data_IF_654078082691
#
_entry.id   IF_654078082691
#
_cell.length_a   1.000
_cell.length_b   1.000
_cell.length_c   1.000
_cell.angle_alpha   90.00
_cell.angle_beta   90.00
_cell.angle_gamma   90.00
#
_symmetry.space_group_name_H-M   'P 1'
#
loop_
_entity.id
_entity.type
_entity.pdbx_description
1 polymer ?
#
# COMPACT_ATOMS: atom_id res chain seq x y z
N UNK A 1 24.29 -43.41 52.09
CA UNK A 1 25.01 -42.16 51.54
C UNK A 1 25.03 -42.16 50.66
N UNK A 2 23.59 -41.77 49.48
CA UNK A 2 23.35 -41.66 48.22
C UNK A 2 24.04 -40.37 47.61
N UNK A 3 24.99 -40.06 47.08
CA UNK A 3 25.36 -38.90 46.35
C UNK A 3 24.40 -38.42 45.21
N UNK A 4 23.44 -37.48 45.74
CA UNK A 4 23.07 -36.96 44.35
C UNK A 4 24.29 -35.57 43.44
N UNK A 5 24.35 -36.12 42.16
CA UNK A 5 24.67 -35.14 41.38
C UNK A 5 24.15 -34.22 40.64
N UNK A 6 23.69 -32.99 40.67
CA UNK A 6 23.45 -31.52 40.05
C UNK A 6 23.86 -31.42 39.21
N UNK A 7 23.45 -31.52 37.77
CA UNK A 7 23.92 -31.48 36.70
C UNK A 7 23.75 -29.33 36.59
N UNK A 8 23.91 -28.81 36.68
CA UNK A 8 23.97 -27.42 36.13
C UNK A 8 23.89 -26.87 34.72
N UNK A 9 22.81 -27.09 34.43
CA UNK A 9 22.81 -26.39 32.34
C UNK A 9 22.74 -24.73 32.46
N UNK A 10 23.81 -24.58 31.08
CA UNK A 10 24.29 -23.23 30.88
C UNK A 10 23.51 -23.53 29.65
N UNK A 11 22.18 -22.44 29.99
CA UNK A 11 21.71 -22.09 29.22
C UNK A 11 22.08 -21.24 27.95
N UNK A 12 22.56 -21.28 26.88
CA UNK A 12 22.98 -20.37 25.80
C UNK A 12 22.17 -19.95 25.23
N UNK A 13 21.98 -18.52 25.50
CA UNK A 13 20.93 -17.46 24.51
C UNK A 13 21.41 -17.16 22.86
N UNK A 14 21.21 -18.13 21.77
CA UNK A 14 21.35 -17.67 20.79
C UNK A 14 20.54 -16.24 20.13
N UNK A 15 21.21 -15.27 20.01
CA UNK A 15 20.97 -14.42 19.49
C UNK A 15 21.01 -14.65 17.75
N UNK A 16 19.93 -14.47 17.35
CA UNK A 16 19.83 -14.74 15.80
C UNK A 16 20.06 -13.19 15.13
N UNK A 17 21.10 -12.79 14.33
CA UNK A 17 21.27 -11.68 13.32
C UNK A 17 20.13 -11.33 12.86
N UNK A 18 18.90 -10.52 12.52
CA UNK A 18 18.35 -10.16 11.49
C UNK A 18 19.14 -9.36 10.16
N UNK A 19 19.01 -10.54 9.14
CA UNK A 19 20.20 -10.35 8.13
C UNK A 19 19.06 -9.51 6.95
N UNK A 20 19.79 -7.65 7.22
CA UNK A 20 19.19 -6.75 6.66
C UNK A 20 19.75 -7.27 5.28
N UNK A 21 19.26 -7.65 3.75
CA UNK A 21 19.43 -7.70 2.77
C UNK A 21 19.96 -6.51 2.10
N UNK A 22 21.36 -6.13 2.42
CA UNK A 22 21.78 -4.78 1.49
C UNK A 22 22.12 -5.15 0.36
N UNK A 23 20.99 -3.59 -0.62
CA UNK A 23 21.52 -3.77 -2.17
C UNK A 23 23.09 -4.16 -2.45
N UNK A 24 23.24 -4.91 -3.40
CA UNK A 24 25.02 -4.91 -3.89
C UNK A 24 24.81 -3.88 -4.62
N UNK A 25 26.10 -2.90 -4.38
CA UNK A 25 26.67 -2.40 -5.58
C UNK A 25 27.10 -2.90 -6.28
N UNK A 26 26.82 -2.36 -7.66
CA UNK A 26 27.28 -3.17 -9.14
C UNK A 26 28.06 -2.14 -9.66
N UNK A 27 28.43 -1.09 -9.21
CA UNK A 27 29.33 0.30 -9.51
C UNK A 27 30.53 -0.04 -9.88
N UNK A 28 30.64 -1.36 -9.53
CA UNK A 28 32.52 -1.64 -9.33
C UNK A 28 32.54 -2.49 -10.63
N UNK A 29 31.80 -3.45 -11.07
CA UNK A 29 32.00 -4.22 -12.22
C UNK A 29 32.45 -3.12 -13.52
N UNK A 30 33.88 -4.22 -14.16
CA UNK A 30 34.62 -3.69 -14.56
C UNK A 30 34.23 -4.37 -16.27
N UNK A 31 33.79 -5.14 -16.30
CA UNK A 31 33.18 -5.92 -17.38
C UNK A 31 31.44 -6.54 -17.27
N UNK A 32 31.01 -6.28 -19.22
CA UNK A 32 29.69 -6.31 -19.22
C UNK A 32 29.34 -7.52 -18.59
N UNK A 33 30.02 -9.10 -18.60
CA UNK A 33 29.70 -9.90 -17.78
C UNK A 33 29.84 -9.69 -16.34
N UNK A 34 30.48 -9.08 -15.85
CA UNK A 34 30.56 -9.09 -14.11
C UNK A 34 29.42 -7.81 -13.66
N UNK A 35 28.76 -7.08 -14.78
CA UNK A 35 27.82 -6.21 -14.68
C UNK A 35 26.70 -7.14 -14.47
N UNK A 36 26.10 -7.95 -15.35
CA UNK A 36 25.50 -9.15 -15.78
C UNK A 36 25.02 -9.92 -14.75
N UNK A 37 26.09 -10.73 -14.05
CA UNK A 37 26.39 -11.00 -13.22
C UNK A 37 25.86 -10.62 -11.45
N UNK A 38 26.37 -9.51 -11.52
CA UNK A 38 26.27 -8.59 -10.29
C UNK A 38 24.74 -8.06 -9.79
N UNK A 39 24.16 -7.64 -11.48
CA UNK A 39 22.65 -7.09 -11.49
C UNK A 39 21.38 -8.56 -11.46
N UNK A 40 22.12 -9.43 -11.38
CA UNK A 40 21.22 -10.73 -11.48
C UNK A 40 21.13 -11.28 -9.91
N UNK A 41 22.08 -11.02 -9.63
CA UNK A 41 22.23 -11.28 -7.76
C UNK A 41 21.58 -10.57 -7.14
N UNK A 42 21.79 -9.27 -7.42
CA UNK A 42 20.99 -8.09 -6.76
C UNK A 42 19.42 -8.06 -6.69
N UNK A 43 19.06 -8.51 -8.11
CA UNK A 43 17.30 -9.30 -8.84
C UNK A 43 16.88 -10.10 -7.56
N UNK A 44 18.07 -11.19 -7.26
CA UNK A 44 17.66 -11.87 -6.81
C UNK A 44 17.79 -12.07 -5.00
N UNK A 45 18.07 -11.29 -4.96
CA UNK A 45 18.60 -10.46 -3.11
C UNK A 45 16.92 -10.32 -2.96
N UNK A 46 16.59 -9.39 -3.88
CA UNK A 46 15.23 -8.41 -3.52
C UNK A 46 13.96 -9.01 -3.78
N UNK A 47 14.22 -10.61 -4.60
CA UNK A 47 13.44 -11.32 -4.87
C UNK A 47 13.24 -12.31 -3.02
N UNK A 48 14.04 -12.82 -2.89
CA UNK A 48 14.47 -13.32 -1.76
C UNK A 48 13.63 -12.52 -0.74
N UNK A 49 14.20 -11.39 -0.06
CA UNK A 49 13.57 -10.38 0.39
C UNK A 49 12.64 -10.31 0.23
N UNK A 50 11.66 -10.03 -0.40
CA UNK A 50 10.42 -9.77 -1.01
C UNK A 50 9.24 -11.07 -0.29
N UNK A 51 10.07 -12.16 -0.97
CA UNK A 51 9.09 -13.51 -0.09
C UNK A 51 9.29 -13.68 1.36
N UNK A 52 10.49 -13.45 1.46
CA UNK A 52 10.48 -13.11 3.57
C UNK A 52 9.04 -12.56 3.86
N UNK A 53 9.25 -11.02 3.24
CA UNK A 53 7.99 -10.66 3.90
C UNK A 53 6.82 -10.85 3.29
N UNK A 54 6.59 -11.28 2.28
CA UNK A 54 5.18 -12.57 2.07
C UNK A 54 5.03 -13.02 2.91
N UNK A 55 5.88 -14.12 3.04
CA UNK A 55 5.79 -15.47 4.41
C UNK A 55 5.24 -14.60 5.58
N UNK A 56 5.60 -13.25 5.92
CA UNK A 56 5.95 -13.11 7.36
C UNK A 56 4.08 -12.55 7.51
N UNK A 57 4.14 -11.85 6.54
CA UNK A 57 2.58 -10.88 6.58
C UNK A 57 1.59 -12.29 6.31
N UNK A 58 1.89 -13.00 5.28
CA UNK A 58 0.73 -14.09 5.32
C UNK A 58 0.46 -15.13 6.14
N UNK A 59 1.51 -15.05 7.24
CA UNK A 59 1.27 -15.50 8.74
C UNK A 59 0.53 -14.94 9.37
N UNK A 60 0.26 -13.24 9.49
CA UNK A 60 -0.68 -12.64 10.17
C UNK A 60 -1.93 -11.84 9.60
N UNK A 61 -2.43 -12.80 8.50
CA UNK A 61 -3.72 -12.48 7.73
C UNK A 61 -4.65 -13.15 7.84
N UNK A 62 -5.83 -13.25 8.19
CA UNK A 62 -6.95 -14.41 8.19
C UNK A 62 -6.94 -14.81 6.85
N UNK A 63 -7.65 -15.99 6.33
CA UNK A 63 -7.42 -16.82 5.17
C UNK A 63 -8.06 -16.13 4.29
N UNK A 64 -8.94 -15.41 3.98
CA UNK A 64 -9.35 -14.27 3.43
C UNK A 64 -8.76 -13.63 2.34
N UNK A 65 -7.93 -12.76 3.34
CA UNK A 65 -6.67 -11.86 3.15
C UNK A 65 -5.51 -12.25 2.65
N UNK A 66 -4.80 -13.60 3.17
CA UNK A 66 -3.82 -14.51 2.88
C UNK A 66 -4.29 -14.57 1.14
N UNK A 67 -5.74 -15.22 0.79
CA UNK A 67 -5.82 -14.76 -0.49
C UNK A 67 -6.23 -13.95 -1.54
N UNK A 68 -6.29 -12.96 -1.07
CA UNK A 68 -6.21 -11.35 -1.87
C UNK A 68 -4.84 -11.34 -1.99
N UNK A 69 -4.20 -11.26 -1.10
CA UNK A 69 -2.52 -11.42 -0.96
C UNK A 69 -1.91 -11.62 -1.80
N UNK A 70 -2.29 -13.20 -2.21
CA UNK A 70 -1.59 -13.74 -2.92
C UNK A 70 -1.91 -13.72 -4.40
N UNK A 71 -3.40 -13.53 -4.73
CA UNK A 71 -3.98 -13.06 -5.83
C UNK A 71 -3.04 -11.45 -6.94
N UNK A 72 -2.52 -10.47 -5.38
CA UNK A 72 -2.25 -9.43 -6.12
C UNK A 72 -0.53 -9.60 -6.16
N UNK A 73 -0.01 -10.96 -5.56
CA UNK A 73 1.19 -10.87 -5.99
C UNK A 73 1.31 -11.45 -7.08
N UNK A 74 0.47 -12.40 -7.35
CA UNK A 74 0.07 -12.96 -8.95
C UNK A 74 -0.03 -12.25 -9.91
N UNK A 75 -0.92 -11.14 -9.92
CA UNK A 75 -0.90 -9.90 -10.62
C UNK A 75 0.12 -9.08 -10.83
N UNK A 76 1.15 -9.38 -9.35
CA UNK A 76 2.05 -8.06 -9.45
C UNK A 76 3.20 -8.50 -10.39
N UNK A 77 4.04 -9.59 -10.58
CA UNK A 77 4.63 -10.42 -11.23
C UNK A 77 4.59 -10.30 -12.66
N UNK A 78 3.31 -10.42 -13.41
CA UNK A 78 3.07 -9.92 -14.68
C UNK A 78 3.13 -8.52 -15.07
N UNK A 79 3.28 -7.76 -14.23
CA UNK A 79 3.51 -6.51 -14.28
C UNK A 79 4.96 -6.11 -14.12
N UNK A 80 5.24 -6.53 -13.16
CA UNK A 80 6.61 -6.66 -13.31
C UNK A 80 7.39 -6.68 -14.88
N UNK A 81 7.38 -7.83 -14.84
CA UNK A 81 8.18 -8.66 -16.11
C UNK A 81 7.70 -7.75 -17.81
N UNK A 82 6.44 -7.67 -17.62
CA UNK A 82 6.18 -6.57 -19.07
C UNK A 82 6.76 -5.16 -18.31
N UNK A 83 6.87 -4.98 -17.64
CA UNK A 83 6.91 -3.06 -17.27
C UNK A 83 8.98 -2.88 -17.80
N UNK A 84 9.27 -4.11 -17.22
CA UNK A 84 10.73 -4.24 -17.33
C UNK A 84 11.33 -4.75 -18.83
N UNK A 85 10.22 -5.44 -19.41
CA UNK A 85 11.01 -5.39 -21.14
C UNK A 85 10.14 -4.32 -21.50
N UNK A 86 9.35 -3.65 -21.36
CA UNK A 86 8.97 -1.82 -21.88
C UNK A 86 10.12 -1.05 -21.64
N UNK A 87 10.44 -1.19 -20.27
CA UNK A 87 11.62 0.07 -20.22
C UNK A 87 12.81 -0.35 -21.39
N UNK A 88 12.65 -1.66 -21.64
CA UNK A 88 14.42 -1.93 -21.38
C UNK A 88 14.59 -2.71 -23.24
N UNK A 89 13.33 -2.91 -24.30
CA UNK A 89 13.15 -3.01 -25.31
C UNK A 89 13.95 -1.98 -26.48
N UNK A 90 14.18 -1.10 -25.76
CA UNK A 90 15.02 -0.35 -27.14
C UNK A 90 16.50 -0.57 -26.95
N UNK A 91 16.89 -1.84 -25.95
CA UNK A 91 18.09 -2.32 -25.74
C UNK A 91 18.19 -3.62 -25.98
N UNK A 92 17.59 -4.20 -26.77
CA UNK A 92 16.82 -5.70 -26.85
C UNK A 92 18.34 -6.20 -28.08
N UNK A 93 18.64 -5.55 -28.83
CA UNK A 93 20.09 -6.45 -29.24
C UNK A 93 21.54 -6.39 -28.63
N UNK A 94 21.61 -5.29 -27.62
CA UNK A 94 22.79 -4.72 -26.29
C UNK A 94 23.12 -6.00 -25.69
N UNK A 95 24.11 -6.20 -25.96
CA UNK A 95 24.71 -6.70 -24.16
C UNK A 95 24.60 -6.41 -22.85
N UNK A 96 24.00 -5.16 -22.98
CA UNK A 96 23.48 -4.69 -21.40
C UNK A 96 21.96 -4.70 -21.56
N UNK A 97 21.26 -5.19 -22.42
CA UNK A 97 20.31 -5.61 -22.40
C UNK A 97 19.39 -6.72 -21.12
N UNK A 98 20.01 -7.91 -20.81
CA UNK A 98 20.25 -8.25 -19.59
C UNK A 98 20.41 -8.11 -18.13
N UNK A 99 21.73 -6.81 -18.38
CA UNK A 99 21.58 -6.62 -17.06
C UNK A 99 20.61 -5.35 -16.78
N UNK A 100 19.80 -4.66 -17.88
CA UNK A 100 19.13 -3.55 -17.67
C UNK A 100 17.70 -4.20 -16.87
N UNK A 101 17.44 -5.43 -17.49
CA UNK A 101 16.25 -6.09 -17.62
C UNK A 101 16.32 -6.62 -16.10
N UNK A 102 17.35 -7.15 -15.58
CA UNK A 102 17.63 -7.23 -13.83
C UNK A 102 17.92 -6.42 -13.05
N UNK A 103 18.46 -4.84 -13.38
CA UNK A 103 18.11 -3.73 -12.60
C UNK A 103 16.74 -3.54 -12.48
N UNK A 104 16.16 -3.64 -13.68
CA UNK A 104 14.52 -2.74 -13.76
C UNK A 104 13.72 -3.99 -12.52
N UNK A 105 14.17 -5.18 -12.36
CA UNK A 105 13.42 -6.32 -11.84
C UNK A 105 13.85 -6.16 -10.29
N UNK A 106 15.29 -5.58 -10.09
CA UNK A 106 15.55 -5.15 -8.93
C UNK A 106 14.62 -4.39 -8.00
N UNK A 107 14.77 -2.80 -8.58
CA UNK A 107 14.10 -1.91 -8.48
C UNK A 107 12.47 -2.10 -8.49
N UNK A 108 11.72 -2.70 -8.59
CA UNK A 108 10.43 -3.10 -8.42
C UNK A 108 10.33 -3.59 -7.78
N UNK A 109 10.90 -5.02 -7.31
CA UNK A 109 10.91 -5.55 -6.55
C UNK A 109 10.98 -4.97 -5.46
N UNK A 110 12.20 -3.96 -5.40
CA UNK A 110 12.68 -2.91 -3.64
C UNK A 110 11.33 -2.17 -3.74
N UNK A 111 10.35 -1.71 -4.52
CA UNK A 111 9.30 -0.73 -4.50
C UNK A 111 8.22 -1.31 -4.24
N UNK A 112 8.03 -3.24 -4.12
CA UNK A 112 6.97 -3.96 -3.78
C UNK A 112 7.64 -4.17 -2.74
N UNK A 113 8.73 -4.43 -2.09
CA UNK A 113 9.05 -4.97 -0.90
C UNK A 113 8.80 -3.61 0.15
N UNK A 114 9.04 -2.46 -0.34
CA UNK A 114 8.51 -1.27 0.73
C UNK A 114 6.87 -1.33 1.15
N UNK A 115 6.30 -1.73 -0.11
CA UNK A 115 4.65 -1.47 0.11
C UNK A 115 4.42 -2.77 0.98
N UNK A 116 4.96 -4.29 0.98
CA UNK A 116 4.17 -4.62 2.21
C UNK A 116 5.56 -4.62 3.24
N UNK A 117 5.60 -4.20 3.39
CA UNK A 117 6.93 -3.35 4.92
C UNK A 117 5.70 -3.33 5.47
N UNK A 118 5.20 -1.99 5.01
CA UNK A 118 4.20 -0.85 5.33
C UNK A 118 2.53 -1.77 5.91
N UNK A 119 2.54 -2.92 4.81
CA UNK A 119 1.22 -3.93 5.33
C UNK A 119 1.60 -4.52 6.90
N UNK A 120 2.93 -5.13 6.86
CA UNK A 120 3.60 -5.94 8.03
C UNK A 120 3.39 -5.12 9.25
N UNK A 121 3.69 -3.90 9.22
CA UNK A 121 3.62 -2.68 9.76
C UNK A 121 2.33 -1.52 10.30
N UNK A 122 1.56 -2.13 9.80
CA UNK A 122 -0.02 -1.58 10.10
C UNK A 122 -0.38 -1.24 11.51
N UNK A 123 -0.37 0.09 11.93
CA UNK A 123 -0.82 0.50 13.04
C UNK A 123 -2.51 0.29 13.32
N UNK A 124 -2.71 0.66 14.02
CA UNK A 124 -4.15 0.50 14.37
C UNK A 124 -4.88 1.79 13.72
N UNK A 125 -5.45 1.87 13.21
CA UNK A 125 -6.16 2.95 13.02
C UNK A 125 -5.73 3.87 11.18
N UNK A 126 -4.83 2.97 11.06
CA UNK A 126 -3.88 3.13 9.49
C UNK A 126 -5.05 2.15 8.63
N UNK A 127 -5.68 3.27 7.74
CA UNK A 127 -6.61 3.06 6.78
C UNK A 127 -5.82 2.49 5.35
N UNK A 128 -4.63 2.22 5.07
CA UNK A 128 -3.94 2.15 3.82
C UNK A 128 -3.38 0.72 4.44
N UNK A 129 -3.59 0.09 5.04
CA UNK A 129 -3.32 -1.24 5.26
C UNK A 129 -4.33 -2.06 5.79
N UNK A 130 -3.87 -3.59 5.43
CA UNK A 130 -4.89 -4.55 6.25
C UNK A 130 -4.67 -4.63 7.13
N UNK A 131 -5.60 -4.80 8.31
CA UNK A 131 -5.91 -5.37 9.81
C UNK A 131 -5.39 -7.05 9.91
N UNK A 132 -4.20 -6.93 10.70
CA UNK A 132 -3.61 -8.63 10.69
C UNK A 132 -4.35 -9.04 12.05
N UNK A 133 -4.57 -10.33 12.18
CA UNK A 133 -5.26 -11.72 13.07
C UNK A 133 -5.08 -11.88 14.40
N UNK A 134 -3.49 -11.50 14.41
CA UNK A 134 -3.01 -11.82 15.76
C UNK A 134 -2.50 -10.26 15.63
N UNK A 135 -3.46 -9.89 17.18
CA UNK A 135 -3.57 -8.76 17.41
C UNK A 135 -1.41 -8.36 17.89
N UNK A 136 -1.26 -7.65 16.77
CA UNK A 136 0.44 -7.04 17.18
C UNK A 136 0.28 -6.14 18.23
N UNK A 137 1.07 -6.43 18.93
CA UNK A 137 0.83 -5.62 20.52
C UNK A 137 1.24 -4.19 19.43
N UNK A 138 0.74 -3.38 19.82
CA UNK A 138 1.22 -2.32 20.09
C UNK A 138 1.97 -1.53 20.97
N UNK A 139 3.44 -0.68 20.72
CA UNK A 139 3.57 0.45 21.19
C UNK A 139 2.76 1.57 21.47
N UNK A 140 2.57 1.96 22.99
CA UNK A 140 1.20 2.85 23.43
C UNK A 140 1.81 4.26 22.64
N UNK A 141 0.92 4.95 22.19
CA UNK A 141 0.70 6.26 21.85
C UNK A 141 -0.83 6.71 22.42
N UNK A 142 -1.20 7.61 22.87
CA UNK A 142 -1.63 8.78 23.30
C UNK A 142 -3.07 8.55 22.63
N UNK A 143 -4.24 8.41 23.55
CA UNK A 143 -5.83 8.42 23.43
C UNK A 143 -5.45 10.72 23.64
N UNK A 144 -6.62 11.09 22.73
CA UNK A 144 -6.87 12.26 22.94
C UNK A 144 -7.78 13.00 22.09
N UNK A 145 -9.30 12.94 21.73
CA UNK A 145 -10.03 13.26 22.68
C UNK A 145 -11.70 13.42 22.10
N UNK A 146 -12.35 12.99 23.39
CA UNK A 146 -13.82 13.40 23.23
C UNK A 146 -14.89 13.94 21.89
N UNK A 147 -15.40 13.67 21.65
CA UNK A 147 -16.67 14.16 20.76
C UNK A 147 -18.12 15.14 21.82
N UNK A 148 -18.03 16.02 20.86
CA UNK A 148 -19.78 16.46 21.21
C UNK A 148 -20.78 15.84 20.01
N UNK A 149 -21.78 15.23 19.97
CA UNK A 149 -23.33 15.14 19.49
C UNK A 149 -24.03 16.19 19.36
N UNK A 150 -24.66 16.26 17.64
CA UNK A 150 -25.80 16.95 17.23
C UNK A 150 -25.75 18.15 17.45
N UNK A 151 -25.65 18.97 16.32
CA UNK A 151 -26.47 19.95 15.51
C UNK A 151 -26.90 19.33 14.34
N UNK A 152 -27.85 19.59 13.68
CA UNK A 152 -28.74 19.17 12.74
C UNK A 152 -28.01 19.89 11.27
N UNK A 153 -28.04 19.19 10.21
CA UNK A 153 -26.96 19.52 9.15
C UNK A 153 -27.69 21.06 8.45
N UNK A 154 -26.91 21.90 9.08
CA UNK A 154 -26.98 23.24 8.09
C UNK A 154 -26.66 23.04 6.76
N UNK A 155 -27.32 23.58 5.52
CA UNK A 155 -26.73 23.59 4.42
C UNK A 155 -25.06 23.54 4.10
N UNK A 156 -24.27 23.12 3.47
CA UNK A 156 -22.89 22.97 3.74
C UNK A 156 -22.86 24.78 2.78
N UNK A 157 -22.17 25.45 3.66
CA UNK A 157 -21.82 26.81 3.68
C UNK A 157 -20.38 26.39 2.42
N UNK A 158 -20.44 26.82 1.04
CA UNK A 158 -19.51 26.97 0.37
C UNK A 158 -17.85 27.65 0.12
N UNK A 159 -18.23 28.16 1.82
CA UNK A 159 -16.85 28.36 1.95
C UNK A 159 -16.40 27.65 3.27
N UNK A 160 -16.58 26.76 3.42
CA UNK A 160 -16.53 26.11 4.75
C UNK A 160 -15.59 24.87 5.01
N UNK A 161 -14.11 25.56 5.14
CA UNK A 161 -12.90 24.36 4.52
C UNK A 161 -12.45 23.15 5.49
N UNK A 162 -13.46 22.91 6.86
CA UNK A 162 -13.29 21.64 7.65
C UNK A 162 -13.42 20.33 6.60
N UNK A 163 -12.89 19.33 7.35
CA UNK A 163 -13.55 18.14 6.47
C UNK A 163 -14.88 18.13 6.97
N UNK A 164 -15.65 17.75 5.93
CA UNK A 164 -16.89 17.26 5.78
C UNK A 164 -17.36 16.27 6.69
N UNK A 165 -16.74 15.31 7.45
CA UNK A 165 -17.26 14.66 8.39
C UNK A 165 -17.59 15.58 9.62
N UNK A 166 -16.67 16.37 9.53
CA UNK A 166 -16.94 17.42 11.29
C UNK A 166 -18.13 18.65 10.53
N UNK A 167 -17.82 18.82 9.04
CA UNK A 167 -19.31 20.09 8.93
C UNK A 167 -20.20 19.21 8.80
N UNK A 168 -20.43 18.58 7.63
CA UNK A 168 -21.77 17.81 7.71
C UNK A 168 -22.25 16.59 8.44
N UNK A 169 -21.72 16.46 9.14
CA UNK A 169 -21.52 14.89 9.99
C UNK A 169 -21.63 13.56 9.10
N UNK A 170 -21.04 12.83 9.97
CA UNK A 170 -20.42 11.16 9.30
C UNK A 170 -21.28 10.90 7.90
N UNK A 171 -22.94 11.04 8.56
CA UNK A 171 -23.81 10.17 7.40
C UNK A 171 -23.74 10.85 6.30
N UNK A 172 -23.97 12.32 6.11
CA UNK A 172 -23.83 12.97 5.01
C UNK A 172 -22.69 12.66 4.31
N UNK A 173 -21.50 13.42 5.41
CA UNK A 173 -19.99 13.21 4.40
C UNK A 173 -19.95 11.65 3.53
N UNK A 174 -20.38 10.10 4.12
CA UNK A 174 -20.62 8.84 3.08
C UNK A 174 -20.95 9.22 1.99
N UNK A 175 -22.27 9.70 1.96
CA UNK A 175 -23.28 10.20 1.35
C UNK A 175 -22.34 10.76 -0.02
N UNK A 176 -21.80 11.77 0.48
CA UNK A 176 -20.79 12.50 -1.07
C UNK A 176 -19.91 12.19 -1.69
N UNK A 177 -19.24 11.52 -0.69
CA UNK A 177 -17.94 10.69 -1.04
C UNK A 177 -18.25 9.19 -1.77
N UNK A 178 -19.57 8.59 -1.92
CA UNK A 178 -20.15 7.67 -2.49
C UNK A 178 -20.42 8.13 -3.54
N UNK A 179 -21.02 9.33 -3.82
CA UNK A 179 -21.78 10.28 -5.01
C UNK A 179 -20.19 10.27 -6.10
N UNK A 180 -19.93 10.93 -5.21
CA UNK A 180 -17.95 11.48 -5.85
C UNK A 180 -17.63 10.36 -6.84
N UNK A 181 -17.44 9.15 -6.01
CA UNK A 181 -16.54 7.80 -6.28
C UNK A 181 -16.93 7.52 -7.85
N UNK A 182 -18.92 7.75 -7.63
CA UNK A 182 -19.69 7.10 -9.02
C UNK A 182 -19.49 8.27 -10.02
N UNK A 183 -19.54 9.10 -10.10
CA UNK A 183 -19.33 10.35 -11.12
C UNK A 183 -17.80 10.84 -11.61
N UNK A 184 -16.85 10.62 -11.02
CA UNK A 184 -15.41 11.17 -11.11
C UNK A 184 -14.87 10.07 -12.20
N UNK A 185 -14.35 10.90 -13.19
CA UNK A 185 -13.06 10.02 -13.91
C UNK A 185 -11.77 9.93 -13.70
N UNK A 186 -11.45 11.01 -13.01
CA UNK A 186 -10.36 11.10 -12.24
C UNK A 186 -9.70 9.93 -11.47
N UNK A 187 -8.54 9.75 -11.83
CA UNK A 187 -7.72 8.49 -11.35
C UNK A 187 -7.13 9.15 -9.46
N UNK A 188 -7.39 10.36 -8.85
CA UNK A 188 -7.27 10.54 -7.80
C UNK A 188 -7.71 11.51 -7.55
N UNK A 189 -9.16 11.49 -7.39
CA UNK A 189 -10.76 12.74 -6.97
C UNK A 189 -10.51 12.58 -5.65
N UNK A 190 -11.18 14.13 -5.24
CA UNK A 190 -11.45 14.58 -4.17
C UNK A 190 -12.38 13.93 -3.43
N UNK A 191 -12.79 12.86 -3.55
CA UNK A 191 -13.59 12.12 -2.52
C UNK A 191 -13.75 11.04 -1.87
N UNK A 192 -13.26 12.53 -0.30
CA UNK A 192 -12.86 11.91 0.28
C UNK A 192 -13.30 12.87 2.33
N UNK A 193 -13.92 11.95 3.19
CA UNK A 193 -14.78 12.58 4.11
C UNK A 193 -13.85 13.95 4.68
N UNK A 194 -12.83 13.50 4.71
CA UNK A 194 -11.39 14.64 5.63
C UNK A 194 -11.57 15.46 4.56
N UNK A 195 -11.76 15.76 3.34
CA UNK A 195 -11.83 17.30 2.18
C UNK A 195 -13.06 17.92 2.68
N UNK A 196 -13.17 19.04 2.29
CA UNK A 196 -14.39 19.77 2.33
C UNK A 196 -15.45 19.39 1.40
N UNK A 197 -16.63 19.66 2.22
CA UNK A 197 -17.79 18.95 1.63
C UNK A 197 -17.86 19.82 0.17
N UNK A 198 -17.47 20.93 -0.27
CA UNK A 198 -17.67 22.16 -1.30
C UNK A 198 -16.58 21.83 -2.64
N UNK A 199 -15.50 20.86 -2.35
CA UNK A 199 -14.74 20.28 -3.35
C UNK A 199 -15.37 18.86 -3.67
N UNK A 200 -16.06 18.06 -2.85
CA UNK A 200 -16.72 16.88 -3.11
C UNK A 200 -17.85 17.13 -3.81
N UNK A 201 -18.80 18.29 -3.69
CA UNK A 201 -20.05 18.24 -4.53
C UNK A 201 -19.68 19.48 -5.96
N UNK A 202 -18.37 19.67 -5.86
CA UNK A 202 -18.09 20.70 -6.99
C UNK A 202 -17.84 19.48 -7.93
N UNK A 203 -16.99 18.60 -7.81
CA UNK A 203 -16.86 17.34 -8.37
C UNK A 203 -18.12 16.37 -8.98
N UNK A 204 -19.03 16.28 -7.58
CA UNK A 204 -20.31 15.88 -8.21
C UNK A 204 -20.52 16.39 -9.57
N UNK A 205 -20.90 17.66 -9.01
CA UNK A 205 -21.82 18.47 -10.05
C UNK A 205 -20.69 18.26 -12.00
N UNK A 206 -19.30 18.48 -11.63
CA UNK A 206 -18.87 18.43 -13.08
C UNK A 206 -18.83 16.78 -13.14
N UNK A 207 -18.37 15.88 -12.56
CA UNK A 207 -18.88 14.45 -13.23
C UNK A 207 -20.54 14.25 -13.64
N UNK A 208 -21.54 14.81 -12.90
CA UNK A 208 -22.71 14.89 -13.57
C UNK A 208 -23.26 15.42 -14.82
N UNK A 209 -22.27 16.54 -15.31
CA UNK A 209 -22.19 17.28 -15.95
C UNK A 209 -21.83 16.78 -17.55
N UNK A 210 -20.50 15.97 -17.09
CA UNK A 210 -20.11 15.55 -17.85
C UNK A 210 -21.10 13.87 -18.64
N UNK A 211 -21.74 13.37 -17.72
CA UNK A 211 -22.31 11.96 -17.72
C UNK A 211 -23.26 12.24 -18.53
N UNK A 212 -23.74 13.58 -18.52
CA UNK A 212 -25.06 14.48 -19.18
C UNK A 212 -26.60 13.25 -19.01
N UNK A 213 -27.24 13.00 -20.17
CA UNK A 213 -28.20 12.28 -20.39
C UNK A 213 -27.72 10.61 -20.82
N UNK A 214 -26.92 10.71 -20.83
CA UNK A 214 -25.69 8.63 -21.15
C UNK A 214 -26.06 7.89 -19.53
N UNK A 215 -27.33 7.86 -19.27
CA UNK A 215 -27.59 7.51 -18.17
C UNK A 215 -26.78 7.71 -16.65
N UNK A 216 -27.29 8.83 -15.97
CA UNK A 216 -26.31 9.25 -15.31
C UNK A 216 -27.27 8.63 -13.80
N UNK A 217 -26.22 8.41 -12.81
CA UNK A 217 -26.92 7.98 -11.40
C UNK A 217 -27.88 9.15 -11.20
N UNK A 218 -29.03 8.27 -10.76
CA UNK A 218 -30.58 9.22 -10.20
C UNK A 218 -29.86 9.71 -9.73
N UNK A 219 -29.12 10.65 -8.53
CA UNK A 219 -28.61 11.69 -7.81
C UNK A 219 -28.47 12.59 -8.24
N UNK A 220 -27.65 12.06 -9.71
CA UNK A 220 -27.25 13.60 -10.11
C UNK A 220 -28.52 14.78 -11.26
N UNK A 221 -29.88 14.37 -10.77
CA UNK A 221 -30.93 15.12 -11.04
C UNK A 221 -31.13 16.01 -10.13
N UNK A 222 -30.47 15.99 -8.74
CA UNK A 222 -30.33 17.14 -7.63
C UNK A 222 -28.85 18.11 -7.90
N UNK A 223 -28.52 17.43 -8.81
CA UNK A 223 -27.16 18.70 -9.00
C UNK A 223 -26.88 19.28 -10.30
N UNK A 224 -28.54 19.38 -11.32
CA UNK A 224 -28.39 19.99 -12.67
C UNK A 224 -28.53 21.26 -12.09
N UNK A 225 -28.01 22.24 -12.42
CA UNK A 225 -28.25 23.92 -12.51
C UNK A 225 -29.62 24.18 -13.52
#
# INVERSE_FOLDING_TARGET
MKRLLRAAGLTLLLITPAAHAAAADCAAAKTQADLATCTAKDAAAADAALNAVYKALSGRLAAADQQRLRDAQRAWIPFRDKECAFRTQPYADGSVYSSLVETCKAELTKARLAQMQHQLQCPEGDLSCVPQSTGGAKPAAAASGTAPATAAAAPANQHDTRPCVQSAGKAKSDQYVSQCVQVSPATHPPCNGQNACSMMIDEIKRGCAMIGDNNPPAFCSAYKD
#
